data_IF_962298925265
#
_entry.id   IF_962298925265
#
_cell.length_a   1.000
_cell.length_b   1.000
_cell.length_c   1.000
_cell.angle_alpha   90.00
_cell.angle_beta   90.00
_cell.angle_gamma   90.00
#
_symmetry.space_group_name_H-M   'P 1'
#
loop_
_entity.id
_entity.type
_entity.pdbx_description
1 polymer ?
#
# COMPACT_ATOMS: atom_id res chain seq x y z
N UNK A 1 -30.59 3.37 17.33
CA UNK A 1 -30.09 3.32 15.89
C UNK A 1 -30.11 1.85 15.18
N UNK A 2 -29.98 2.07 14.15
CA UNK A 2 -29.72 0.68 13.35
C UNK A 2 -28.15 0.51 13.20
N UNK A 3 -27.78 -0.40 13.46
CA UNK A 3 -26.11 -0.87 13.42
C UNK A 3 -25.83 -0.54 11.67
N UNK A 4 -24.37 0.33 11.68
CA UNK A 4 -24.14 0.68 10.66
C UNK A 4 -23.61 -0.81 10.04
N UNK A 5 -23.48 -1.07 8.50
CA UNK A 5 -23.06 -2.32 7.65
C UNK A 5 -21.37 -1.82 7.66
N UNK A 6 -21.44 -0.77 7.13
CA UNK A 6 -19.89 -0.28 6.55
C UNK A 6 -19.39 0.22 7.59
N UNK A 7 -18.10 0.03 8.07
CA UNK A 7 -17.34 0.96 8.90
C UNK A 7 -16.30 1.54 8.33
N UNK A 8 -16.00 2.66 7.48
CA UNK A 8 -14.65 3.34 7.31
C UNK A 8 -13.77 4.23 8.24
N UNK A 9 -12.66 3.41 8.10
CA UNK A 9 -11.33 4.11 9.22
C UNK A 9 -10.85 4.69 8.06
N UNK A 10 -10.36 5.90 8.39
CA UNK A 10 -9.79 6.88 7.86
C UNK A 10 -8.13 7.47 9.23
N UNK A 11 -7.27 6.97 9.34
CA UNK A 11 -6.65 7.24 9.81
C UNK A 11 -5.73 8.87 9.57
N UNK A 12 -4.93 9.45 10.51
CA UNK A 12 -4.83 10.90 9.66
C UNK A 12 -3.71 12.01 10.75
N UNK A 13 -2.36 12.11 10.59
CA UNK A 13 -1.35 13.01 10.65
C UNK A 13 -1.20 14.38 9.48
N UNK A 14 -1.12 15.22 10.25
CA UNK A 14 -1.01 16.86 9.51
C UNK A 14 -1.25 16.37 8.17
N UNK A 15 -2.51 16.48 8.21
CA UNK A 15 -3.61 16.46 6.48
C UNK A 15 -4.28 17.31 5.96
N UNK A 16 -4.32 18.79 6.36
CA UNK A 16 -4.99 19.40 6.07
C UNK A 16 -5.45 19.84 4.80
N UNK A 17 -4.13 19.63 4.22
CA UNK A 17 -4.94 20.04 2.69
C UNK A 17 -5.91 19.13 2.17
N UNK A 18 -5.56 17.86 2.82
CA UNK A 18 -6.18 16.44 1.38
C UNK A 18 -7.59 15.47 2.30
N UNK A 19 -7.28 15.53 3.97
CA UNK A 19 -8.49 15.19 4.42
C UNK A 19 -9.94 16.06 4.25
N UNK A 20 -10.46 16.56 4.22
CA UNK A 20 -11.75 17.14 3.57
C UNK A 20 -12.25 16.09 2.80
N UNK A 21 -11.09 16.25 1.35
CA UNK A 21 -11.74 15.58 -0.10
C UNK A 21 -11.97 14.29 0.79
N UNK A 22 -11.20 13.10 1.19
CA UNK A 22 -11.19 11.82 2.00
C UNK A 22 -12.35 11.73 2.29
N UNK A 23 -13.08 13.20 3.60
CA UNK A 23 -14.23 12.88 4.14
C UNK A 23 -15.44 12.97 3.22
N UNK A 24 -15.49 14.30 2.09
CA UNK A 24 -16.40 14.50 1.31
C UNK A 24 -16.37 13.46 0.37
N UNK A 25 -15.80 12.19 -0.28
CA UNK A 25 -15.80 11.15 -0.56
C UNK A 25 -16.38 10.17 -0.02
N UNK A 26 -16.30 9.81 1.40
CA UNK A 26 -17.57 8.72 2.19
C UNK A 26 -18.71 9.62 2.08
N UNK A 27 -19.15 10.98 2.45
CA UNK A 27 -20.35 11.19 2.20
C UNK A 27 -21.14 11.54 1.25
N UNK A 28 -20.60 11.25 -0.16
CA UNK A 28 -20.96 11.71 -1.17
C UNK A 28 -21.14 9.79 -1.52
N UNK A 29 -20.99 8.99 -0.85
CA UNK A 29 -21.31 7.40 -1.20
C UNK A 29 -22.73 7.29 -1.09
N UNK A 30 -23.07 6.81 -2.36
CA UNK A 30 -24.78 6.47 -2.49
C UNK A 30 -25.07 5.15 -1.63
N UNK A 31 -24.68 4.59 -1.15
CA UNK A 31 -24.94 3.56 0.07
C UNK A 31 -24.66 4.00 1.05
N UNK A 32 -25.69 4.29 1.99
CA UNK A 32 -26.12 5.19 3.14
C UNK A 32 -25.68 4.69 4.34
N UNK A 33 -25.56 3.50 4.60
CA UNK A 33 -25.57 2.79 6.04
C UNK A 33 -24.25 1.91 6.03
N UNK A 34 -23.49 3.68 6.67
CA UNK A 34 -21.97 3.29 7.28
C UNK A 34 -21.99 4.49 8.06
N UNK A 35 -20.68 3.91 8.86
CA UNK A 35 -20.18 5.44 9.92
C UNK A 35 -19.01 5.32 9.06
N UNK A 36 -18.33 6.65 9.46
CA UNK A 36 -16.95 6.71 9.44
C UNK A 36 -15.76 7.12 10.67
N UNK A 37 -14.88 6.46 11.14
CA UNK A 37 -14.09 6.68 12.16
C UNK A 37 -12.88 7.37 11.92
N UNK A 38 -12.86 8.66 12.29
CA UNK A 38 -11.72 9.56 11.63
C UNK A 38 -11.03 9.33 12.62
N UNK A 39 -9.40 8.82 12.79
CA UNK A 39 -8.56 8.49 13.83
C UNK A 39 -7.09 10.04 13.79
N UNK A 40 -7.27 10.43 14.23
CA UNK A 40 -6.36 11.66 14.46
C UNK A 40 -5.15 11.38 15.50
N UNK A 41 -3.90 10.95 14.62
CA UNK A 41 -2.46 10.20 15.37
C UNK A 41 -2.20 12.00 16.14
N UNK A 42 -2.44 12.52 16.57
CA UNK A 42 -2.17 13.69 17.42
C UNK A 42 -1.63 14.77 16.26
N UNK A 43 -2.26 14.82 15.12
CA UNK A 43 -1.94 16.18 14.52
C UNK A 43 -2.00 17.46 15.07
N UNK A 44 -0.95 18.35 14.22
CA UNK A 44 -0.45 19.43 15.00
C UNK A 44 -1.04 20.96 13.93
N UNK A 45 -1.16 20.17 13.29
CA UNK A 45 -2.00 21.17 11.71
C UNK A 45 -3.56 21.21 11.98
N UNK A 46 -4.65 21.92 10.89
CA UNK A 46 -5.70 22.34 10.98
C UNK A 46 -6.53 21.09 10.71
N UNK A 47 -5.74 19.79 10.54
CA UNK A 47 -6.33 18.57 10.20
C UNK A 47 -7.61 18.23 11.90
N UNK A 48 -7.01 18.51 12.71
CA UNK A 48 -8.18 18.22 13.62
C UNK A 48 -9.36 18.93 14.04
N UNK A 49 -9.13 19.81 13.64
CA UNK A 49 -10.33 21.06 13.16
C UNK A 49 -11.65 20.62 12.20
N UNK A 50 -10.35 20.25 10.86
CA UNK A 50 -11.65 20.02 9.87
C UNK A 50 -12.34 18.17 10.39
N UNK A 51 -11.56 17.57 10.85
CA UNK A 51 -12.42 16.32 11.49
C UNK A 51 -13.14 16.75 12.61
N UNK A 52 -13.27 17.49 13.31
CA UNK A 52 -14.52 18.21 14.60
C UNK A 52 -15.39 18.36 13.76
N UNK A 53 -15.47 19.39 12.82
CA UNK A 53 -16.22 20.02 11.82
C UNK A 53 -17.04 19.49 11.41
N UNK A 54 -16.60 18.09 10.85
CA UNK A 54 -17.33 16.73 10.12
C UNK A 54 -18.17 15.99 10.88
N UNK A 55 -17.59 15.80 12.10
CA UNK A 55 -18.09 15.02 12.82
C UNK A 55 -19.63 15.77 14.00
N UNK A 56 -19.46 17.43 13.75
CA UNK A 56 -20.53 17.73 13.84
C UNK A 56 -21.84 18.33 12.64
N UNK A 57 -21.47 18.51 11.63
CA UNK A 57 -22.37 18.31 10.51
C UNK A 57 -22.92 17.07 9.78
N UNK A 58 -22.34 15.75 10.56
CA UNK A 58 -22.40 14.20 9.81
C UNK A 58 -22.49 13.55 11.58
N UNK A 59 -23.81 13.19 11.59
CA UNK A 59 -23.52 12.27 13.17
C UNK A 59 -23.66 10.88 12.55
N UNK A 60 -23.20 10.82 11.69
CA UNK A 60 -22.53 9.13 11.03
C UNK A 60 -20.73 9.11 11.18
N UNK A 61 -20.25 10.33 11.54
CA UNK A 61 -19.01 10.48 11.15
C UNK A 61 -18.36 10.92 12.83
N UNK A 62 -17.51 10.11 13.19
CA UNK A 62 -16.94 10.10 14.90
C UNK A 62 -15.43 10.15 14.80
N UNK A 63 -15.17 10.69 15.52
CA UNK A 63 -13.32 10.81 15.98
C UNK A 63 -12.69 10.73 16.84
N UNK A 64 -11.49 10.05 16.70
CA UNK A 64 -10.86 9.27 18.04
C UNK A 64 -9.30 10.31 18.23
N UNK A 65 -9.02 10.99 18.83
CA UNK A 65 -7.56 11.47 18.78
C UNK A 65 -6.47 10.42 19.73
N UNK A 66 -5.32 10.32 19.14
CA UNK A 66 -4.16 9.85 20.29
C UNK A 66 -3.54 10.98 20.55
N UNK A 67 -3.32 10.69 22.38
CA UNK A 67 -2.37 11.44 23.00
C UNK A 67 -0.67 11.59 22.41
N UNK A 68 -0.46 11.00 21.18
CA UNK A 68 0.82 10.92 20.43
C UNK A 68 0.83 10.05 19.40
N UNK A 69 1.78 10.61 18.59
CA UNK A 69 2.01 10.21 16.88
C UNK A 69 2.21 8.35 17.16
N UNK A 70 1.72 7.51 16.89
CA UNK A 70 1.48 6.25 16.92
C UNK A 70 1.51 5.71 15.68
N UNK A 71 1.97 5.72 14.79
CA UNK A 71 1.87 5.39 13.14
C UNK A 71 0.42 4.89 12.36
N UNK A 72 0.61 4.32 11.62
CA UNK A 72 -0.64 4.03 10.74
C UNK A 72 -0.79 3.19 11.49
N UNK A 73 -0.73 1.81 11.28
CA UNK A 73 -1.08 0.33 11.91
C UNK A 73 -1.74 0.60 13.40
N UNK A 74 -1.16 1.32 14.53
CA UNK A 74 -2.16 2.06 15.47
C UNK A 74 -2.72 2.36 15.11
N UNK A 75 -2.95 3.34 15.16
CA UNK A 75 -4.30 4.53 14.19
C UNK A 75 -5.21 3.14 13.42
N UNK A 76 -4.86 2.77 12.83
CA UNK A 76 -5.86 1.67 11.96
C UNK A 76 -6.68 0.40 13.41
N UNK A 77 -5.41 0.32 13.71
CA UNK A 77 -6.01 -0.67 14.87
C UNK A 77 -6.69 -0.22 15.73
N UNK A 78 -7.05 1.28 16.41
CA UNK A 78 -7.58 2.02 17.04
C UNK A 78 -9.16 1.80 16.43
N UNK A 79 -8.74 2.47 15.29
CA UNK A 79 -10.30 2.25 14.04
C UNK A 79 -10.66 0.95 14.20
N UNK A 80 -10.15 -0.26 13.88
CA UNK A 80 -11.07 -1.35 14.29
C UNK A 80 -11.85 -1.71 15.00
N UNK A 81 -11.49 -1.11 16.33
CA UNK A 81 -11.58 -1.57 17.72
C UNK A 81 -12.71 -0.79 17.61
N UNK A 82 -12.84 0.65 17.36
CA UNK A 82 -13.91 1.43 17.84
C UNK A 82 -15.47 0.67 16.48
N UNK A 83 -14.97 0.31 15.36
CA UNK A 83 -15.86 0.14 14.35
C UNK A 83 -17.39 -0.95 14.66
N UNK A 84 -18.08 -0.07 14.36
CA UNK A 84 -19.49 -0.88 14.75
C UNK A 84 -20.20 -1.52 13.72
N UNK A 85 -19.88 -1.33 12.55
CA UNK A 85 -19.98 -2.04 10.89
C UNK A 85 -19.50 -3.08 11.13
N UNK A 86 -20.43 -4.16 10.34
CA UNK A 86 -20.17 -5.71 9.82
C UNK A 86 -18.80 -5.63 9.23
N UNK A 87 -18.18 -4.95 7.95
CA UNK A 87 -17.69 -5.01 7.69
C UNK A 87 -16.83 -3.72 7.53
N UNK A 88 -15.49 -3.98 7.60
CA UNK A 88 -14.70 -2.43 7.99
C UNK A 88 -14.11 -2.42 6.14
N UNK A 89 -13.71 -1.35 5.72
CA UNK A 89 -12.99 -0.05 4.88
C UNK A 89 -12.04 0.67 5.33
N UNK A 90 -11.24 0.25 5.06
CA UNK A 90 -9.93 1.65 4.88
C UNK A 90 -9.91 2.65 4.14
N UNK A 91 -9.71 4.19 4.76
CA UNK A 91 -9.27 4.96 3.50
C UNK A 91 -8.12 6.05 3.75
N UNK A 92 -6.98 6.13 3.12
CA UNK A 92 -5.81 6.65 3.45
C UNK A 92 -6.59 8.36 3.80
N UNK A 93 -5.92 9.45 4.10
CA UNK A 93 -6.48 10.96 4.34
C UNK A 93 -5.71 11.67 3.02
N UNK A 94 -5.18 10.83 2.29
CA UNK A 94 -4.68 11.58 0.65
C UNK A 94 -5.52 11.29 -0.59
N UNK A 95 -6.15 9.93 -0.30
CA UNK A 95 -6.85 9.61 -1.39
C UNK A 95 -8.13 9.55 -1.48
N UNK A 96 -9.08 8.96 -2.28
CA UNK A 96 -10.41 9.35 -2.07
C UNK A 96 -11.75 7.91 -2.90
N UNK A 97 -12.45 7.53 -2.37
CA UNK A 97 -13.37 6.47 -2.79
C UNK A 97 -14.13 7.35 -3.96
N UNK A 98 -14.82 6.54 -4.97
CA UNK A 98 -15.91 7.31 -5.69
C UNK A 98 -17.08 6.98 -5.33
N UNK A 99 -18.48 7.94 -5.60
CA UNK A 99 -19.54 7.62 -5.45
C UNK A 99 -20.23 6.26 -4.65
N UNK A 100 -19.57 5.05 -6.07
CA UNK A 100 -20.34 3.95 -6.25
C UNK A 100 -19.53 3.19 -5.15
N UNK A 101 -18.68 3.17 -4.06
CA UNK A 101 -17.85 2.42 -3.92
C UNK A 101 -18.27 1.48 -2.68
N UNK A 102 -19.06 1.74 -1.79
CA UNK A 102 -19.67 1.36 -1.18
C UNK A 102 -20.89 0.12 -1.31
N UNK A 103 -21.88 0.87 -3.07
CA UNK A 103 -22.71 0.26 -3.24
C UNK A 103 -22.05 -1.45 -3.90
N UNK A 104 -20.73 -1.39 -4.77
CA UNK A 104 -20.25 -2.02 -4.85
C UNK A 104 -20.29 -3.31 -4.47
N UNK A 105 -18.98 -2.70 -3.19
CA UNK A 105 -18.55 -3.89 -2.29
C UNK A 105 -19.95 -4.67 -2.06
N UNK A 106 -20.94 -3.84 -1.27
CA UNK A 106 -22.10 -3.98 -1.37
C UNK A 106 -23.10 -5.20 -1.97
N UNK A 107 -23.03 -4.92 -2.89
CA UNK A 107 -23.65 -6.42 -4.13
C UNK A 107 -22.32 -7.58 -4.24
N UNK A 108 -20.71 -6.79 -4.08
CA UNK A 108 -20.30 -8.21 -4.14
C UNK A 108 -20.33 -9.02 -2.83
N UNK A 109 -20.45 -8.96 -1.67
CA UNK A 109 -21.13 -9.23 -0.62
C UNK A 109 -22.64 -10.03 -0.67
N UNK A 110 -23.94 -8.90 -1.14
CA UNK A 110 -24.93 -9.97 -1.10
C UNK A 110 -24.59 -11.09 -1.92
N UNK A 111 -23.89 -11.33 -3.16
CA UNK A 111 -23.68 -12.54 -3.73
C UNK A 111 -23.17 -13.61 -3.68
N UNK A 112 -22.17 -13.15 -2.39
CA UNK A 112 -21.69 -14.06 -1.56
C UNK A 112 -22.50 -14.24 -0.26
N UNK A 113 -23.13 -13.68 -0.25
CA UNK A 113 -24.24 -14.16 0.77
C UNK A 113 -23.80 -13.66 2.75
N UNK A 114 -23.07 -12.32 2.08
CA UNK A 114 -22.69 -11.45 3.30
C UNK A 114 -21.90 -12.31 3.90
N UNK A 115 -21.15 -13.28 4.06
CA UNK A 115 -20.18 -14.32 4.25
C UNK A 115 -19.00 -13.47 5.21
N UNK A 116 -18.30 -14.07 5.45
CA UNK A 116 -17.12 -13.73 6.70
C UNK A 116 -15.82 -13.99 5.64
N UNK A 117 -15.55 -12.94 4.94
CA UNK A 117 -14.74 -12.83 3.77
C UNK A 117 -13.96 -11.30 3.54
N UNK A 118 -12.57 -11.24 2.99
CA UNK A 118 -12.11 -10.37 2.44
C UNK A 118 -12.33 -10.08 0.69
N UNK A 119 -13.10 -8.94 0.83
CA UNK A 119 -13.01 -8.28 -0.52
C UNK A 119 -12.31 -7.26 -0.87
N UNK A 120 -11.99 -6.67 -1.94
CA UNK A 120 -10.95 -5.70 -2.46
C UNK A 120 -11.29 -5.36 -4.21
N UNK A 121 -11.44 -4.10 -4.28
CA UNK A 121 -11.76 -3.37 -5.46
C UNK A 121 -10.16 -3.28 -6.52
N UNK A 122 -10.26 -3.21 -7.25
CA UNK A 122 -9.44 -2.34 -8.54
C UNK A 122 -9.25 -0.57 -8.13
N UNK A 123 -8.52 -0.29 -8.84
CA UNK A 123 -7.91 1.37 -8.55
C UNK A 123 -7.62 1.98 -9.77
N UNK A 124 -7.93 3.37 -9.10
CA UNK A 124 -7.44 4.83 -10.46
C UNK A 124 -5.53 4.67 -9.88
N UNK A 125 -5.15 5.80 -10.67
CA UNK A 125 -4.25 6.85 -10.21
C UNK A 125 -4.30 8.22 -10.38
N UNK A 126 -4.41 9.24 -10.06
CA UNK A 126 -4.70 10.45 -10.55
C UNK A 126 -3.24 11.30 -10.15
N UNK A 127 -2.98 11.69 -11.62
CA UNK A 127 -1.80 12.65 -11.59
C UNK A 127 -2.03 14.03 -10.81
N UNK A 128 -1.26 14.99 -10.63
CA UNK A 128 -1.71 15.86 -9.72
C UNK A 128 -2.52 17.60 -10.70
N UNK A 129 -2.67 16.73 -12.20
CA UNK A 129 -3.51 17.32 -13.01
C UNK A 129 -4.69 16.77 -12.89
N UNK A 130 -5.16 15.96 -12.04
CA UNK A 130 -6.57 15.11 -12.42
C UNK A 130 -6.66 13.93 -13.32
N UNK A 131 -5.83 13.57 -14.14
CA UNK A 131 -5.32 12.74 -15.37
C UNK A 131 -5.76 11.01 -14.37
N UNK A 132 -6.65 10.51 -15.11
CA UNK A 132 -6.54 9.01 -14.10
C UNK A 132 -5.94 7.82 -15.25
N UNK A 133 -5.40 7.13 -14.83
CA UNK A 133 -4.83 6.00 -15.58
C UNK A 133 -5.11 4.81 -14.55
N UNK A 134 -5.14 3.36 -15.14
CA UNK A 134 -5.87 2.58 -14.66
C UNK A 134 -4.07 1.84 -14.05
N UNK A 135 -4.54 1.68 -12.51
CA UNK A 135 -3.64 1.35 -11.68
C UNK A 135 -3.12 -0.18 -12.11
N UNK A 136 -2.01 -0.65 -12.68
CA UNK A 136 -1.84 -1.94 -13.15
C UNK A 136 -1.86 -3.25 -11.82
N UNK A 137 -3.14 -3.94 -12.32
CA UNK A 137 -2.85 -5.22 -11.35
C UNK A 137 -3.42 -6.26 -11.56
N UNK A 138 -2.57 -7.46 -11.97
CA UNK A 138 -3.15 -8.43 -12.46
C UNK A 138 -4.50 -9.09 -12.00
N UNK A 139 -5.57 -10.16 -12.38
CA UNK A 139 -6.61 -10.28 -11.99
C UNK A 139 -6.26 -11.26 -10.53
N UNK A 140 -6.84 -11.19 -10.01
CA UNK A 140 -6.31 -12.24 -8.40
C UNK A 140 -7.17 -13.45 -8.77
N UNK A 141 -6.29 -14.59 -8.59
CA UNK A 141 -6.67 -15.58 -8.75
C UNK A 141 -6.19 -16.90 -6.98
N UNK A 142 -7.29 -17.11 -6.33
CA UNK A 142 -7.05 -17.82 -5.16
C UNK A 142 -6.07 -18.95 -5.29
N UNK A 143 -6.00 -19.44 -5.82
CA UNK A 143 -4.86 -20.45 -6.06
C UNK A 143 -3.53 -19.68 -6.06
N UNK A 144 -3.20 -19.10 -5.85
CA UNK A 144 -1.18 -18.32 -6.04
C UNK A 144 -1.47 -17.17 -5.04
N UNK A 145 -2.56 -17.03 -3.85
CA UNK A 145 -2.76 -15.97 -3.36
C UNK A 145 -1.55 -15.29 -2.67
N UNK A 146 -0.44 -16.16 -1.84
CA UNK A 146 0.59 -15.75 -1.60
C UNK A 146 1.54 -14.68 -2.69
N UNK A 147 1.71 -15.80 -3.69
CA UNK A 147 2.20 -14.92 -4.67
C UNK A 147 1.67 -13.80 -5.23
N UNK A 148 0.18 -13.42 -5.40
CA UNK A 148 -0.32 -12.83 -5.75
C UNK A 148 0.04 -11.09 -4.70
N UNK A 149 0.11 -11.48 -3.45
CA UNK A 149 -0.54 -10.33 -2.22
C UNK A 149 1.46 -9.86 -1.90
N UNK A 150 2.33 -11.07 -2.20
CA UNK A 150 3.88 -10.66 -2.44
C UNK A 150 4.15 -10.00 -3.70
N UNK A 151 3.75 -9.90 -4.62
CA UNK A 151 3.96 -9.29 -5.61
C UNK A 151 3.16 -7.61 -6.38
N UNK A 152 2.18 -8.11 -5.62
CA UNK A 152 1.25 -7.08 -6.02
C UNK A 152 0.31 -6.53 -4.66
N UNK A 153 0.62 -5.28 -3.99
CA UNK A 153 0.10 -4.76 -3.34
C UNK A 153 -1.53 -4.02 -3.18
N UNK A 154 -2.03 -4.74 -2.23
CA UNK A 154 -3.73 -3.84 -2.60
C UNK A 154 -3.48 -3.38 -1.33
N UNK A 155 -3.22 -2.71 -0.89
CA UNK A 155 -3.47 -0.92 0.02
C UNK A 155 -5.01 -1.07 0.84
N UNK A 156 -4.65 -1.12 1.93
CA UNK A 156 -6.18 -0.91 2.97
C UNK A 156 -7.19 -0.24 2.03
N UNK A 157 -6.82 1.01 1.55
CA UNK A 157 -7.87 1.56 1.09
C UNK A 157 -8.90 0.89 -0.12
N UNK A 158 -8.69 0.11 -0.80
CA UNK A 158 -9.20 -1.36 -1.35
C UNK A 158 -9.99 -2.11 -0.88
N UNK A 159 -9.97 -1.95 0.31
CA UNK A 159 -10.46 -3.51 1.31
C UNK A 159 -11.92 -3.35 1.69
N UNK A 160 -12.81 -4.10 1.64
CA UNK A 160 -13.77 -4.41 2.48
C UNK A 160 -13.80 -5.95 3.39
N UNK A 161 -13.40 -6.03 4.76
CA UNK A 161 -13.09 -6.95 5.80
C UNK A 161 -14.53 -7.10 6.56
N UNK A 162 -14.39 -8.59 6.63
CA UNK A 162 -15.52 -8.52 7.98
C UNK A 162 -14.83 -8.31 9.30
N UNK A 163 -15.60 -7.60 10.10
CA UNK A 163 -15.16 -6.99 11.60
C UNK A 163 -14.25 -7.90 12.50
N UNK A 164 -14.70 -9.00 12.51
CA UNK A 164 -14.14 -10.48 13.34
C UNK A 164 -12.69 -10.84 12.63
N UNK A 165 -12.23 -10.68 11.04
CA UNK A 165 -11.19 -10.90 10.58
C UNK A 165 -10.14 -10.35 11.38
N UNK A 166 -10.83 -8.82 11.16
CA UNK A 166 -9.45 -7.62 11.79
C UNK A 166 -9.61 -7.72 13.08
N UNK A 167 -10.57 -7.86 13.84
CA UNK A 167 -10.54 -7.97 15.15
C UNK A 167 -9.65 -8.93 15.92
N UNK A 168 -9.45 -10.51 14.84
CA UNK A 168 -8.47 -11.35 15.30
C UNK A 168 -6.76 -11.03 14.47
N UNK A 169 -6.95 -10.45 13.49
CA UNK A 169 -5.65 -10.31 12.51
C UNK A 169 -5.49 -8.59 12.62
N UNK A 170 -4.95 -8.25 13.22
CA UNK A 170 -4.65 -6.89 13.45
C UNK A 170 -3.80 -6.72 12.53
N UNK A 171 -3.05 -5.27 12.42
CA UNK A 171 -2.13 -4.47 11.72
C UNK A 171 -0.93 -4.88 12.89
N UNK A 172 0.66 -5.37 12.26
CA UNK A 172 1.34 -4.70 13.27
C UNK A 172 2.34 -4.06 13.43
N UNK A 173 2.13 -3.35 14.34
CA UNK A 173 2.90 -2.24 14.56
C UNK A 173 4.75 -2.55 14.57
N UNK A 174 4.90 -3.52 14.97
CA UNK A 174 6.36 -3.64 14.17
C UNK A 174 6.49 -3.79 13.00
N UNK A 175 5.62 -3.72 12.05
CA UNK A 175 5.87 -3.41 10.83
C UNK A 175 5.36 -2.18 9.97
N UNK A 176 6.77 -0.97 9.87
CA UNK A 176 6.08 0.36 9.78
C UNK A 176 6.07 0.54 8.23
N UNK A 177 5.93 -0.86 7.66
CA UNK A 177 6.00 -0.20 6.23
C UNK A 177 5.68 -2.10 5.52
N UNK A 178 4.53 -1.82 4.39
CA UNK A 178 3.76 -3.41 4.00
C UNK A 178 3.25 -3.85 5.01
N UNK A 179 3.18 -3.17 5.99
CA UNK A 179 1.56 -3.69 7.10
C UNK A 179 0.56 -4.03 5.99
N UNK A 180 0.26 -3.62 5.16
CA UNK A 180 -0.56 -4.26 4.20
C UNK A 180 -0.42 -6.16 4.04
N UNK A 181 0.79 -5.96 3.34
CA UNK A 181 1.21 -7.43 2.58
C UNK A 181 1.34 -8.13 3.99
N UNK A 182 2.13 -8.00 5.54
CA UNK A 182 1.62 -8.67 6.05
C UNK A 182 0.76 -9.32 6.65
N UNK A 183 -0.46 -8.39 7.32
CA UNK A 183 -1.83 -8.38 7.23
C UNK A 183 -2.77 -9.28 6.37
N UNK A 184 -2.18 -9.35 5.33
CA UNK A 184 -2.74 -10.20 4.18
C UNK A 184 -2.44 -11.58 4.09
N UNK A 185 -1.52 -11.77 3.93
CA UNK A 185 -0.23 -12.88 3.99
C UNK A 185 -1.20 -13.62 5.22
N UNK A 186 -1.15 -12.71 6.36
CA UNK A 186 -1.56 -13.81 7.40
C UNK A 186 -3.19 -13.84 7.51
N UNK A 187 -4.10 -13.41 6.90
CA UNK A 187 -5.12 -13.83 6.55
C UNK A 187 -5.02 -15.36 5.44
N UNK A 188 -4.33 -14.57 4.42
CA UNK A 188 -4.14 -16.32 3.72
C UNK A 188 -3.83 -17.27 4.18
N UNK A 189 -2.57 -17.66 5.25
CA UNK A 189 -2.48 -18.65 6.32
C UNK A 189 -3.64 -18.83 7.08
N UNK A 190 -4.71 -18.24 7.50
CA UNK A 190 -5.32 -18.70 8.21
C UNK A 190 -6.94 -18.82 7.26
N UNK A 191 -6.50 -19.49 5.74
CA UNK A 191 -7.56 -19.72 5.01
C UNK A 191 -9.17 -18.83 4.92
N UNK A 192 -8.57 -17.24 5.01
CA UNK A 192 -9.75 -16.43 4.80
C UNK A 192 -9.92 -16.20 3.42
N UNK A 193 -11.58 -16.71 2.96
CA UNK A 193 -11.94 -15.86 1.52
C UNK A 193 -11.89 -15.00 1.30
N UNK A 194 -11.30 -14.86 -0.01
CA UNK A 194 -10.98 -13.51 -0.54
C UNK A 194 -11.27 -13.09 -2.06
N UNK A 195 -12.14 -12.41 -2.31
CA UNK A 195 -12.22 -11.91 -3.81
C UNK A 195 -11.91 -10.39 -4.38
N UNK A 196 -11.40 -10.29 -5.42
CA UNK A 196 -11.26 -9.16 -5.81
C UNK A 196 -12.68 -8.75 -6.62
N UNK A 197 -13.04 -7.88 -6.68
CA UNK A 197 -14.04 -7.37 -7.55
C UNK A 197 -13.70 -6.02 -9.00
N UNK A 198 -14.09 -6.17 -10.23
CA UNK A 198 -13.46 -5.89 -10.99
C UNK A 198 -13.37 -4.44 -11.13
N UNK A 199 -14.53 -3.73 -10.42
CA UNK A 199 -14.55 -2.20 -10.36
C UNK A 199 -13.56 -1.13 -9.73
N UNK A 200 -12.88 -0.01 -10.49
CA UNK A 200 -12.28 0.01 -9.56
C UNK A 200 -12.79 1.63 -9.72
N UNK A 201 -13.34 1.46 -7.88
CA UNK A 201 -13.62 2.68 -6.97
C UNK A 201 -12.77 2.91 -6.02
N UNK A 202 -11.51 3.12 -6.41
CA UNK A 202 -11.04 3.40 -5.00
C UNK A 202 -9.46 4.65 -6.42
N UNK A 203 -9.30 5.72 -5.85
CA UNK A 203 -8.23 6.49 -6.61
C UNK A 203 -7.10 7.20 -5.70
N UNK A 204 -5.81 6.59 -5.97
CA UNK A 204 -4.50 6.95 -5.53
C UNK A 204 -4.35 8.41 -6.51
N UNK A 205 -4.07 9.31 -5.30
CA UNK A 205 -3.40 11.33 -5.68
C UNK A 205 -1.79 10.80 -5.83
N UNK A 206 -1.17 10.97 -7.07
CA UNK A 206 -0.16 11.62 -6.37
C UNK A 206 0.20 13.08 -5.89
N UNK A 207 0.96 12.80 -4.81
CA UNK A 207 1.40 14.35 -4.66
C UNK A 207 2.48 13.46 -4.11
N UNK A 208 3.56 15.21 -3.76
CA UNK A 208 5.01 15.27 -3.21
C UNK A 208 5.08 14.74 -1.81
N UNK A 209 4.17 15.10 -1.51
CA UNK A 209 4.19 14.65 0.77
C UNK A 209 3.95 13.25 0.78
N UNK A 210 3.29 12.44 -0.79
CA UNK A 210 3.31 11.03 0.13
C UNK A 210 4.47 9.91 0.43
N UNK A 211 3.92 8.84 1.34
CA UNK A 211 5.04 8.37 1.81
C UNK A 211 5.78 7.70 1.10
N UNK A 212 4.95 7.19 0.08
CA UNK A 212 5.66 6.32 -0.55
C UNK A 212 7.10 6.75 -2.02
N UNK A 213 6.94 7.82 -2.25
CA UNK A 213 7.67 8.93 -2.90
C UNK A 213 8.49 9.40 -2.42
N UNK A 214 8.56 10.34 -0.80
CA UNK A 214 9.28 10.73 -0.25
C UNK A 214 10.75 10.58 0.73
N UNK A 215 10.55 9.07 0.86
CA UNK A 215 11.40 8.42 1.50
C UNK A 215 12.75 8.10 1.20
N UNK A 216 13.73 8.52 1.61
CA UNK A 216 14.92 8.22 0.86
C UNK A 216 15.65 6.89 1.63
N UNK A 217 15.25 6.23 2.81
CA UNK A 217 15.26 4.78 3.12
C UNK A 217 14.10 3.98 2.99
N UNK A 218 13.19 3.96 1.54
CA UNK A 218 12.08 3.25 1.71
C UNK A 218 12.80 1.96 1.58
N UNK A 219 13.59 1.39 0.55
CA UNK A 219 13.95 0.46 -0.34
C UNK A 219 14.56 -0.45 0.75
N UNK A 220 15.25 -0.06 2.04
CA UNK A 220 16.13 -0.12 3.22
C UNK A 220 15.25 -0.51 4.45
N UNK A 221 13.73 0.32 4.43
CA UNK A 221 12.81 -0.30 5.24
C UNK A 221 12.11 -1.31 4.68
N UNK A 222 11.95 -1.31 3.17
CA UNK A 222 11.03 -2.41 2.84
C UNK A 222 11.32 -3.63 2.99
N UNK A 223 13.19 -3.76 2.81
CA UNK A 223 14.28 -5.10 2.65
C UNK A 223 13.74 -5.57 3.95
N UNK A 224 14.44 -4.30 5.33
CA UNK A 224 14.20 -4.87 6.43
C UNK A 224 12.34 -5.70 6.81
N UNK A 225 11.43 -4.87 6.72
CA UNK A 225 10.34 -5.42 6.81
C UNK A 225 9.88 -6.74 6.01
N UNK A 226 10.55 -6.86 4.90
CA UNK A 226 10.28 -8.38 4.22
C UNK A 226 10.98 -9.39 4.67
N UNK A 227 11.92 -8.99 5.57
CA UNK A 227 13.19 -10.05 6.20
C UNK A 227 11.70 -10.39 7.31
N UNK A 228 11.46 -9.54 8.27
CA UNK A 228 10.20 -9.62 9.19
C UNK A 228 9.60 -10.78 8.98
N UNK A 229 8.65 -10.27 7.71
CA UNK A 229 7.17 -11.11 7.10
C UNK A 229 7.76 -12.32 6.69
N UNK A 230 9.02 -12.47 5.76
CA UNK A 230 9.23 -13.76 5.61
C UNK A 230 9.92 -14.80 6.00
N UNK A 231 10.44 -14.40 7.15
CA UNK A 231 10.89 -15.46 8.35
C UNK A 231 9.65 -15.91 9.58
N UNK A 232 8.46 -14.99 9.42
CA UNK A 232 7.37 -15.07 10.28
C UNK A 232 6.86 -16.53 10.23
N UNK A 233 6.96 -17.74 11.63
CA UNK A 233 6.77 -18.83 11.61
C UNK A 233 5.30 -19.43 10.93
N UNK A 234 4.54 -19.01 11.13
CA UNK A 234 2.93 -18.99 10.93
C UNK A 234 3.04 -18.66 8.93
N UNK A 235 4.04 -18.28 8.87
CA UNK A 235 3.85 -17.65 6.99
C UNK A 235 5.04 -18.38 6.51
N UNK A 236 6.00 -18.96 6.80
CA UNK A 236 7.00 -19.32 6.10
C UNK A 236 7.15 -21.12 5.65
N UNK A 237 6.04 -21.52 6.39
CA UNK A 237 6.20 -22.84 5.36
C UNK A 237 4.88 -22.98 3.94
N UNK A 238 4.43 -21.77 3.78
CA UNK A 238 3.64 -21.26 2.37
C UNK A 238 4.16 -20.56 1.68
N UNK A 239 5.08 -19.49 2.02
CA UNK A 239 5.70 -18.18 1.22
C UNK A 239 6.54 -18.90 -0.19
N UNK A 240 5.72 -19.07 -1.51
CA UNK A 240 6.79 -19.30 -2.45
C UNK A 240 7.94 -18.54 -2.57
N UNK A 241 9.26 -19.12 -2.77
CA UNK A 241 10.31 -18.93 -2.48
C UNK A 241 10.77 -18.15 -3.82
N UNK A 242 10.27 -18.34 -4.92
CA UNK A 242 10.25 -17.49 -6.19
C UNK A 242 9.89 -16.18 -6.28
N UNK A 243 8.54 -15.86 -5.69
CA UNK A 243 8.09 -14.47 -5.11
C UNK A 243 8.54 -13.71 -4.69
N UNK A 244 8.85 -14.27 -3.03
CA UNK A 244 9.92 -13.50 -1.87
C UNK A 244 11.16 -13.36 -2.53
N UNK A 245 12.29 -14.04 -3.48
CA UNK A 245 13.31 -13.68 -4.29
C UNK A 245 13.12 -12.72 -5.25
N UNK A 246 12.17 -12.92 -5.90
CA UNK A 246 11.62 -11.83 -7.07
C UNK A 246 11.51 -10.32 -6.03
N UNK A 247 10.41 -10.15 -5.16
CA UNK A 247 10.43 -8.94 -4.67
C UNK A 247 11.17 -8.40 -3.60
N UNK A 248 12.33 -9.32 -3.17
CA UNK A 248 13.84 -8.85 -2.28
C UNK A 248 14.59 -7.97 -3.95
N UNK A 249 15.08 -8.73 -4.37
CA UNK A 249 15.45 -8.43 -6.21
C UNK A 249 15.15 -6.92 -6.10
N UNK A 250 13.69 -6.85 -6.97
CA UNK A 250 13.51 -5.33 -6.80
C UNK A 250 13.93 -4.77 -5.93
N UNK A 251 13.64 -4.93 -4.08
CA UNK A 251 14.85 -3.75 -3.23
C UNK A 251 16.19 -3.88 -3.55
N UNK A 252 16.69 -4.96 -3.84
CA UNK A 252 18.34 -4.88 -4.22
C UNK A 252 18.63 -3.72 -5.64
N UNK A 253 17.28 -4.24 -6.39
CA UNK A 253 17.68 -3.14 -7.70
C UNK A 253 18.02 -1.83 -7.47
N UNK A 254 16.77 -1.51 -6.64
CA UNK A 254 16.73 -0.24 -6.38
C UNK A 254 18.02 0.28 -5.36
N UNK A 255 18.55 -0.08 -4.49
CA UNK A 255 19.06 0.27 -3.94
C UNK A 255 21.07 0.02 -4.35
N UNK A 256 20.86 -0.79 -5.49
CA UNK A 256 21.91 -0.79 -6.48
C UNK A 256 21.92 0.70 -6.91
N UNK A 257 20.86 0.91 -7.07
CA UNK A 257 20.73 2.42 -8.41
C UNK A 257 20.97 3.32 -7.87
N UNK A 258 20.35 3.81 -6.28
CA UNK A 258 20.64 4.59 -5.49
C UNK A 258 21.94 4.95 -4.94
N UNK A 259 22.71 3.70 -5.14
CA UNK A 259 24.18 3.67 -4.67
C UNK A 259 24.61 4.46 -5.77
N UNK A 260 25.01 3.63 -7.05
CA UNK A 260 25.26 4.19 -8.43
C UNK A 260 25.22 6.11 -8.52
N UNK A 261 23.87 6.51 -7.92
CA UNK A 261 23.48 7.78 -7.97
C UNK A 261 24.34 8.26 -6.76
N UNK A 262 24.92 7.78 -6.07
CA UNK A 262 25.92 8.42 -4.42
C UNK A 262 26.72 8.01 -5.24
N UNK A 263 27.59 7.50 -6.03
CA UNK A 263 28.98 7.06 -6.61
C UNK A 263 29.64 6.43 -5.38
N UNK A 264 28.83 5.47 -5.13
CA UNK A 264 29.63 4.52 -4.02
C UNK A 264 29.25 3.11 -4.36
N UNK A 265 30.52 3.12 -5.20
CA UNK A 265 30.94 1.69 -6.36
C UNK A 265 30.95 0.37 -4.88
N UNK A 266 31.36 -0.04 -3.83
CA UNK A 266 31.11 -0.81 -2.82
C UNK A 266 29.58 -1.41 -2.80
N UNK A 267 28.79 -0.48 -2.56
CA UNK A 267 27.12 -0.85 -2.29
C UNK A 267 26.68 -0.76 -3.61
N UNK A 268 27.19 -0.28 -4.30
CA UNK A 268 26.34 -0.85 -5.86
C UNK A 268 26.68 -2.01 -5.74
N UNK A 269 27.88 -2.54 -6.15
CA UNK A 269 28.47 -4.05 -6.82
C UNK A 269 27.54 -4.68 -5.73
N UNK A 270 27.52 -4.31 -4.31
CA UNK A 270 26.71 -5.53 -2.68
C UNK A 270 25.00 -5.63 -3.18
N UNK A 271 24.39 -4.62 -3.84
CA UNK A 271 23.41 -4.60 -4.05
C UNK A 271 23.13 -5.45 -5.43
N UNK A 272 23.90 -4.86 -6.53
CA UNK A 272 23.22 -5.43 -8.17
C UNK A 272 23.63 -6.89 -7.69
N UNK A 273 24.92 -7.09 -7.31
CA UNK A 273 25.29 -8.84 -7.33
C UNK A 273 23.84 -9.64 -6.26
N UNK A 274 23.53 -9.11 -5.29
CA UNK A 274 22.09 -9.63 -4.82
C UNK A 274 21.09 -9.82 -5.30
N UNK A 275 20.99 -8.57 -6.28
CA UNK A 275 19.65 -8.65 -7.03
C UNK A 275 19.69 -9.53 -8.02
N UNK A 276 20.61 -10.05 -8.41
CA UNK A 276 20.94 -11.08 -9.62
C UNK A 276 21.37 -12.08 -9.32
N UNK A 277 21.89 -12.62 -8.17
CA UNK A 277 21.23 -13.73 -7.03
C UNK A 277 20.24 -14.28 -6.75
N UNK A 278 19.55 -13.53 -6.22
CA UNK A 278 17.83 -13.59 -6.11
C UNK A 278 17.06 -13.83 -7.28
N UNK A 279 17.14 -12.86 -8.14
CA UNK A 279 16.30 -13.40 -9.71
C UNK A 279 17.15 -12.72 -10.59
N UNK A 280 18.09 -13.74 -11.90
CA UNK A 280 18.72 -13.40 -12.18
C UNK A 280 18.38 -12.84 -13.51
N UNK A 281 16.88 -13.06 -13.80
CA UNK A 281 16.06 -12.82 -15.24
C UNK A 281 15.83 -11.24 -14.93
N UNK A 282 15.89 -10.89 -13.53
CA UNK A 282 15.20 -9.20 -13.42
C UNK A 282 13.72 -9.70 -12.64
N UNK A 283 13.42 -8.37 -12.39
CA UNK A 283 11.55 -8.25 -11.31
C UNK A 283 10.96 -8.02 -12.80
N UNK A 284 11.53 -7.13 -13.90
CA UNK A 284 10.71 -7.30 -14.80
C UNK A 284 11.25 -7.71 -16.65
N UNK A 285 12.39 -8.35 -16.52
CA UNK A 285 13.01 -9.11 -17.44
C UNK A 285 14.05 -8.23 -17.92
N UNK A 286 13.59 -7.13 -17.62
CA UNK A 286 15.29 -6.09 -18.11
C UNK A 286 15.77 -5.20 -17.38
N UNK A 287 15.21 -5.50 -15.54
CA UNK A 287 15.95 -5.23 -14.60
C UNK A 287 17.68 -4.75 -14.10
N UNK A 288 17.86 -6.47 -14.75
CA UNK A 288 19.41 -6.80 -14.88
C UNK A 288 20.26 -6.59 -15.82
N UNK A 289 19.64 -6.29 -16.54
CA UNK A 289 20.26 -5.73 -18.19
C UNK A 289 20.96 -3.98 -18.13
N UNK A 290 19.83 -3.46 -17.05
CA UNK A 290 20.32 -2.21 -16.59
C UNK A 290 21.47 -2.18 -15.92
N UNK A 291 21.57 -2.97 -14.99
CA UNK A 291 22.01 -3.27 -13.67
C UNK A 291 23.75 -3.63 -14.43
N UNK A 292 23.86 -4.69 -15.15
CA UNK A 292 24.90 -4.95 -16.39
C UNK A 292 25.52 -4.11 -16.54
N UNK A 293 24.88 -2.57 -17.44
CA UNK A 293 25.25 -1.41 -18.26
C UNK A 293 25.56 -0.71 -17.72
N UNK A 294 25.36 -0.54 -16.04
CA UNK A 294 25.68 0.13 -14.82
C UNK A 294 26.70 -0.38 -14.37
N UNK A 295 27.05 -1.62 -14.06
CA UNK A 295 28.46 -1.96 -13.87
C UNK A 295 29.19 -2.01 -14.54
N UNK A 296 29.11 -2.35 -15.95
CA UNK A 296 30.39 -1.71 -17.05
C UNK A 296 30.50 -0.05 -17.18
N UNK A 297 29.71 0.79 -16.92
CA UNK A 297 29.97 2.08 -16.38
C UNK A 297 30.73 2.46 -15.60
N UNK A 298 31.06 1.56 -14.11
CA UNK A 298 31.58 1.80 -13.55
C UNK A 298 33.38 1.60 -12.89
N UNK A 299 33.46 0.36 -13.87
CA UNK A 299 34.89 -0.05 -14.56
C UNK A 299 35.52 1.21 -14.57
N UNK A 300 36.60 1.26 -14.12
CA UNK A 300 37.50 2.24 -14.14
C UNK A 300 38.30 2.84 -15.36
N UNK A 301 38.90 1.75 -16.47
CA UNK A 301 38.68 1.57 -17.52
C UNK A 301 37.60 1.60 -18.88
N UNK A 302 36.70 1.20 -18.55
CA UNK A 302 36.00 1.55 -19.00
C UNK A 302 35.07 2.50 -19.69
N UNK A 303 34.80 3.43 -18.33
CA UNK A 303 34.27 4.44 -17.52
C UNK A 303 34.50 5.61 -18.25
N UNK A 304 35.68 6.26 -18.65
CA UNK A 304 36.08 7.44 -19.17
C UNK A 304 36.30 7.15 -20.90
N UNK A 305 35.96 5.38 -21.89
CA UNK A 305 35.72 5.89 -22.95
C UNK A 305 34.57 5.73 -23.67
N UNK A 306 33.65 5.00 -22.15
CA UNK A 306 32.03 5.78 -22.27
C UNK A 306 31.31 6.40 -22.05
N UNK A 307 32.05 7.57 -21.18
CA UNK A 307 31.51 9.16 -20.90
C UNK A 307 31.66 9.99 -22.14
N UNK A 308 32.94 9.64 -23.05
CA UNK A 308 33.16 9.88 -24.09
C UNK A 308 32.06 9.48 -25.65
N UNK A 309 31.06 8.67 -24.82
CA UNK A 309 30.31 7.64 -26.28
C UNK A 309 28.82 8.67 -25.74
N UNK A 310 28.94 8.56 -24.84
CA UNK A 310 27.57 8.81 -24.43
C UNK A 310 27.21 10.43 -24.37
N UNK A 311 28.42 11.40 -24.30
CA UNK A 311 28.45 12.29 -24.68
C UNK A 311 28.10 13.00 -26.12
N UNK A 312 28.07 11.76 -26.86
CA UNK A 312 27.68 11.95 -28.29
C UNK A 312 26.40 11.42 -28.45
N UNK A 313 25.56 10.64 -27.62
CA UNK A 313 24.45 10.09 -27.72
C UNK A 313 23.41 10.43 -26.46
N UNK A 314 22.29 11.29 -26.53
CA UNK A 314 21.60 11.29 -25.69
C UNK A 314 20.44 10.28 -25.74
N UNK A 315 20.79 9.48 -23.97
CA UNK A 315 19.92 8.10 -24.18
C UNK A 315 19.42 8.30 -22.78
N UNK A 316 18.33 8.92 -23.27
CA UNK A 316 17.08 9.39 -22.08
C UNK A 316 16.90 8.02 -21.23
N UNK A 317 17.06 8.21 -19.91
CA UNK A 317 16.64 7.11 -18.84
C UNK A 317 15.62 7.59 -18.05
N UNK A 318 14.40 7.67 -19.20
CA UNK A 318 12.99 7.48 -18.28
C UNK A 318 12.93 6.43 -17.13
#
# INVERSE_FOLDING_TARGET
MHKPFFSIVIPFYNRASTLGRAIASVQAQTYTHWELVLVDDASTDASASIAAQASEQDSRIRVLTNAQNQERSLSRNRGIMAAQGRYICFLDSDDYHLPEHLSVLYKGLEKLGFSTAFLFTKAWNEDAQGNREERFCPDFETTDAYRYFILYTVNPQRWCVHSSILNAIKFDPHIPICEDMDTTLRMVAKGIPMYELKERTTVYVAHPESFTWGDPKKWQRELSALTSIFNRRELRPFLPLSACNLRRSACHYHLAVESWKKKSAARFYRHAGLSFILCPKGYNGRTNKNLLILAVYNLPVIGSLVQKAVSKTKVVLG
#
